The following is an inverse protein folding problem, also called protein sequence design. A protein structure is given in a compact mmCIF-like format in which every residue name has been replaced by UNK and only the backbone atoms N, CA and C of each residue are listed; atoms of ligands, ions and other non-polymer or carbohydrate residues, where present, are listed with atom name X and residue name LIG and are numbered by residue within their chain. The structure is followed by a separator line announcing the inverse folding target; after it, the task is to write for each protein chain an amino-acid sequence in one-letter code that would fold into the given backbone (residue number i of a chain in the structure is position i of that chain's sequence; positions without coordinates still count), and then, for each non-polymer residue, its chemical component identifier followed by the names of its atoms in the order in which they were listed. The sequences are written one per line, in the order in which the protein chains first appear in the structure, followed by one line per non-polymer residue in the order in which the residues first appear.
data_IF_435790554293
#
_entry.id   IF_435790554293
#
_cell.length_a   1.000
_cell.length_b   1.000
_cell.length_c   1.000
_cell.angle_alpha   90.00
_cell.angle_beta   90.00
_cell.angle_gamma   90.00
#
_symmetry.space_group_name_H-M   'P 1'
#
loop_
_entity.id
_entity.type
_entity.pdbx_description
1 polymer ?
#
# COMPACT_ATOMS: atom_id res chain seq x y z
N UNK A 1 4.15 29.89 45.76
CA UNK A 1 2.82 29.46 44.64
C UNK A 1 3.10 28.03 44.08
N UNK A 2 2.12 27.09 44.64
CA UNK A 2 2.32 25.92 44.39
C UNK A 2 1.12 25.88 43.33
N UNK A 3 1.92 26.06 42.10
CA UNK A 3 1.20 25.24 41.15
C UNK A 3 0.37 23.89 41.03
N UNK A 4 -0.52 24.10 40.90
CA UNK A 4 -1.55 22.88 40.76
C UNK A 4 -1.54 21.68 39.99
N UNK A 5 -0.33 20.63 40.62
CA UNK A 5 -0.02 19.55 39.83
C UNK A 5 -1.99 18.80 39.75
N UNK A 6 -3.05 18.86 38.74
CA UNK A 6 -3.94 18.40 38.60
C UNK A 6 -3.02 16.86 37.97
N UNK A 7 -3.70 15.49 38.57
CA UNK A 7 -3.17 14.48 37.99
C UNK A 7 -4.10 14.37 36.78
N UNK A 8 -3.72 14.20 35.69
CA UNK A 8 -4.00 13.86 34.70
C UNK A 8 -4.75 12.74 34.53
N UNK A 9 -6.30 12.59 34.12
CA UNK A 9 -7.10 11.75 34.81
C UNK A 9 -6.20 10.52 34.04
N UNK A 10 -6.49 9.18 34.36
CA UNK A 10 -5.83 7.99 33.85
C UNK A 10 -6.48 7.59 32.46
N UNK A 11 -8.23 7.80 32.35
CA UNK A 11 -8.51 7.06 31.99
C UNK A 11 -8.64 8.08 30.27
N UNK A 12 -7.91 9.14 30.37
CA UNK A 12 -7.64 10.14 29.06
C UNK A 12 -6.46 9.20 28.20
N UNK A 13 -5.41 8.92 28.92
CA UNK A 13 -4.76 7.67 28.34
C UNK A 13 -5.08 7.28 27.03
N UNK A 14 -5.99 6.15 27.20
CA UNK A 14 -5.85 5.09 26.32
C UNK A 14 -6.86 5.98 24.92
N UNK A 15 -7.67 6.81 25.42
CA UNK A 15 -7.88 7.95 24.61
C UNK A 15 -7.06 8.29 23.51
N UNK A 16 -6.14 9.19 24.09
CA UNK A 16 -5.32 10.06 23.84
C UNK A 16 -4.71 8.62 23.04
N UNK A 17 -3.92 8.00 23.34
CA UNK A 17 -3.20 6.93 22.13
C UNK A 17 -3.90 6.44 20.98
N UNK A 18 -5.13 5.96 21.38
CA UNK A 18 -5.85 5.34 20.23
C UNK A 18 -6.22 6.48 19.03
N UNK A 19 -6.53 7.84 19.51
CA UNK A 19 -6.58 9.08 19.02
C UNK A 19 -5.56 9.20 17.92
N UNK A 20 -4.07 9.42 18.50
CA UNK A 20 -2.83 9.37 17.94
C UNK A 20 -2.65 8.35 16.89
N UNK A 21 -2.96 7.13 16.82
CA UNK A 21 -2.75 5.49 16.42
C UNK A 21 -3.29 5.84 15.27
N UNK A 22 -4.61 6.52 15.49
CA UNK A 22 -5.53 6.71 14.41
C UNK A 22 -5.04 7.48 13.43
N UNK A 23 -4.80 8.57 13.82
CA UNK A 23 -4.11 10.19 13.18
C UNK A 23 -3.23 9.78 12.25
N UNK A 24 -2.06 8.90 12.40
CA UNK A 24 -0.90 8.14 12.09
C UNK A 24 -1.39 7.10 11.43
N UNK A 25 -2.25 6.14 11.43
CA UNK A 25 -2.59 5.28 10.98
C UNK A 25 -3.11 5.74 9.16
N UNK A 26 -4.01 7.12 9.61
CA UNK A 26 -4.87 7.54 8.48
C UNK A 26 -3.61 8.34 7.25
N UNK A 27 -2.63 9.14 8.38
CA UNK A 27 -1.93 9.75 7.70
C UNK A 27 -0.78 8.62 6.58
N UNK A 28 -0.05 7.49 7.57
CA UNK A 28 0.53 6.60 6.55
C UNK A 28 -0.30 5.67 5.84
N UNK A 29 -1.73 5.46 5.61
CA UNK A 29 -2.54 4.88 4.49
C UNK A 29 -2.62 5.79 3.01
N UNK A 30 -3.30 7.01 3.69
CA UNK A 30 -3.08 8.09 2.59
C UNK A 30 -2.05 8.33 2.21
N UNK A 31 -0.22 8.67 2.69
CA UNK A 31 0.76 8.72 1.96
C UNK A 31 1.43 6.75 1.39
N UNK A 32 0.88 6.18 1.58
CA UNK A 32 0.78 4.68 0.65
C UNK A 32 0.19 5.05 -0.43
N UNK A 33 -1.45 5.21 -0.17
CA UNK A 33 -2.01 5.55 -1.14
C UNK A 33 -1.81 6.32 -2.10
N UNK A 34 -0.85 7.58 -1.92
CA UNK A 34 -0.13 8.37 -3.10
C UNK A 34 1.05 7.67 -3.48
N UNK A 35 2.14 7.25 -2.84
CA UNK A 35 3.05 6.58 -3.54
C UNK A 35 2.58 5.48 -4.27
N UNK A 36 1.44 4.58 -4.57
CA UNK A 36 1.37 3.56 -5.23
C UNK A 36 0.18 4.47 -6.48
N UNK A 37 0.12 5.82 -6.35
CA UNK A 37 -0.69 6.13 -7.23
C UNK A 37 -2.10 5.42 -7.45
N UNK A 38 -2.80 5.23 -6.68
CA UNK A 38 -4.43 4.09 -6.48
C UNK A 38 -5.09 5.35 -6.18
N UNK A 39 -5.48 6.72 -6.52
CA UNK A 39 -6.57 7.36 -6.52
C UNK A 39 -7.04 7.55 -7.59
N UNK A 40 -6.72 6.63 -8.56
CA UNK A 40 -8.01 7.07 -9.88
C UNK A 40 -9.72 6.82 -9.30
N UNK A 41 -10.30 7.46 -9.83
CA UNK A 41 -11.85 7.30 -10.01
C UNK A 41 -11.93 5.92 -10.94
N UNK A 42 -12.83 5.95 -10.81
CA UNK A 42 -13.74 4.26 -11.56
C UNK A 42 -14.86 5.74 -12.63
N UNK A 43 -13.87 5.36 -14.11
CA UNK A 43 -14.90 6.16 -15.19
C UNK A 43 -16.53 5.90 -14.87
N UNK A 44 -17.41 6.99 -15.17
CA UNK A 44 -18.98 6.69 -14.97
C UNK A 44 -19.38 5.68 -16.05
N UNK A 45 -18.28 5.83 -17.19
CA UNK A 45 -18.62 4.99 -18.46
C UNK A 45 -17.88 3.32 -18.60
N UNK A 46 -17.86 3.19 -17.44
CA UNK A 46 -17.19 2.12 -16.95
C UNK A 46 -17.94 0.73 -17.15
N UNK A 47 -19.31 1.05 -17.46
CA UNK A 47 -20.42 0.08 -17.80
C UNK A 47 -20.52 -0.79 -16.28
N UNK A 48 -21.59 -1.69 -16.30
CA UNK A 48 -21.64 -2.85 -15.71
C UNK A 48 -20.65 -3.44 -15.23
N UNK A 49 -20.37 -3.65 -13.54
CA UNK A 49 -19.75 -5.01 -13.39
C UNK A 49 -19.89 -6.08 -13.36
N UNK A 50 -19.21 -6.96 -14.14
CA UNK A 50 -19.48 -8.17 -14.81
C UNK A 50 -18.60 -9.44 -13.58
N UNK A 51 -17.54 -8.88 -13.30
CA UNK A 51 -16.76 -10.19 -12.34
C UNK A 51 -16.65 -9.21 -11.03
N UNK A 52 -16.18 -9.99 -9.94
CA UNK A 52 -15.12 -9.57 -8.71
C UNK A 52 -14.56 -10.67 -8.48
N UNK A 53 -13.27 -10.02 -8.28
CA UNK A 53 -12.23 -11.17 -7.62
C UNK A 53 -12.59 -11.11 -5.87
N UNK A 54 -11.56 -12.15 -5.55
CA UNK A 54 -10.92 -12.66 -3.76
C UNK A 54 -10.34 -11.40 -3.26
N UNK A 55 -9.71 -11.56 -2.57
CA UNK A 55 -8.71 -10.64 -2.31
C UNK A 55 -7.35 -11.18 -2.47
N UNK A 56 -6.35 -11.08 -2.78
CA UNK A 56 -4.99 -11.42 -3.06
C UNK A 56 -4.10 -10.54 -3.16
N UNK A 57 -2.83 -10.94 -3.75
CA UNK A 57 -1.52 -10.07 -3.88
C UNK A 57 -1.24 -9.62 -5.34
N UNK A 58 -0.87 -8.29 -5.36
CA UNK A 58 -0.47 -7.06 -6.33
C UNK A 58 0.64 -6.99 -5.91
N UNK A 59 1.18 -6.59 -7.09
CA UNK A 59 2.51 -5.63 -7.37
C UNK A 59 2.10 -4.46 -7.63
N UNK A 60 1.89 -3.25 -7.08
CA UNK A 60 1.60 -1.91 -7.96
C UNK A 60 2.49 -0.63 -8.12
N UNK A 61 3.24 -0.54 -9.10
CA UNK A 61 3.85 0.45 -9.43
C UNK A 61 4.70 0.46 -8.72
N UNK A 62 5.54 -1.09 -8.35
CA UNK A 62 6.36 -1.26 -7.86
C UNK A 62 6.72 -1.54 -6.47
N UNK A 63 5.26 -1.64 -5.73
CA UNK A 63 4.80 -1.44 -4.68
C UNK A 63 3.85 -3.01 -4.16
N UNK A 64 4.54 -3.46 -3.42
CA UNK A 64 3.71 -5.10 -3.07
C UNK A 64 2.66 -5.14 -1.82
N UNK A 65 1.86 -5.52 -2.34
CA UNK A 65 0.53 -5.35 -1.53
C UNK A 65 -0.13 -6.85 -1.56
N UNK A 66 0.26 -7.45 -0.64
CA UNK A 66 0.08 -9.41 0.20
C UNK A 66 -1.69 -9.14 0.23
N UNK A 67 -2.13 -9.97 0.36
CA UNK A 67 -3.27 -10.35 0.22
C UNK A 67 -4.48 -8.84 0.82
N UNK A 68 -4.30 -7.94 -0.13
CA UNK A 68 -4.85 -6.96 0.36
C UNK A 68 -5.65 -5.77 -0.77
N UNK A 69 -5.87 -6.57 -2.42
CA UNK A 69 -5.73 -6.15 -3.67
C UNK A 69 -6.44 -7.36 -4.03
N UNK A 70 -7.62 -6.68 -4.39
CA UNK A 70 -9.00 -7.28 -5.55
C UNK A 70 -8.91 -6.62 -6.95
N UNK A 71 -9.52 -7.39 -7.93
CA UNK A 71 -9.65 -6.76 -9.22
C UNK A 71 -11.13 -6.88 -9.15
N UNK A 72 -11.77 -6.10 -9.59
CA UNK A 72 -13.05 -5.47 -10.23
C UNK A 72 -13.38 -5.85 -11.80
N UNK A 73 -14.25 -6.28 -12.55
CA UNK A 73 -14.20 -6.27 -13.91
C UNK A 73 -15.47 -6.14 -14.43
N UNK A 74 -15.50 -4.47 -15.34
CA UNK A 74 -16.16 -3.99 -15.72
C UNK A 74 -16.36 -4.35 -17.07
N UNK A 75 -17.33 -3.58 -17.99
CA UNK A 75 -17.38 -3.96 -19.37
C UNK A 75 -16.00 -3.19 -20.22
N UNK A 76 -15.87 -1.90 -19.61
CA UNK A 76 -14.99 -1.11 -20.27
C UNK A 76 -13.73 -1.36 -19.72
N UNK A 77 -13.74 -2.18 -19.18
CA UNK A 77 -11.91 -2.23 -18.28
C UNK A 77 -12.10 -2.61 -17.11
N UNK A 78 -10.86 -2.55 -15.93
CA UNK A 78 -10.75 -3.30 -14.98
C UNK A 78 -10.21 -2.39 -13.42
N UNK A 79 -10.70 -2.15 -12.95
CA UNK A 79 -10.84 -2.00 -11.36
C UNK A 79 -9.58 -2.35 -10.24
N UNK A 80 -8.22 -2.33 -9.96
CA UNK A 80 -8.02 -3.01 -9.14
C UNK A 80 -7.75 -1.97 -7.88
N UNK A 81 -8.38 -2.26 -6.82
CA UNK A 81 -8.93 -2.00 -5.67
C UNK A 81 -8.15 -2.46 -4.33
N UNK A 82 -7.43 -1.63 -3.60
CA UNK A 82 -6.63 -2.08 -2.66
C UNK A 82 -7.99 -2.27 -1.27
N UNK A 83 -7.55 -2.99 0.22
CA UNK A 83 -8.39 -2.85 1.21
C UNK A 83 -8.53 -1.52 1.99
N UNK A 84 -9.82 -1.15 2.08
CA UNK A 84 -10.16 -0.21 2.81
C UNK A 84 -9.07 -0.52 4.23
N UNK A 85 -9.13 -1.16 4.75
CA UNK A 85 -7.96 -0.29 6.00
C UNK A 85 -6.39 -0.25 5.88
N UNK A 86 -6.05 -0.60 4.54
CA UNK A 86 -4.47 -0.02 4.11
C UNK A 86 -5.45 1.55 3.38
N UNK A 87 -6.06 2.04 3.74
CA UNK A 87 -6.40 2.74 3.15
C UNK A 87 -7.11 3.02 2.41
N UNK A 88 -7.19 1.66 1.59
CA UNK A 88 -8.11 0.99 0.49
C UNK A 88 -7.02 2.60 -1.04
N UNK A 89 -8.21 2.78 -1.89
CA UNK A 89 -7.68 2.83 -3.17
C UNK A 89 -8.16 2.21 -4.45
N UNK A 90 -8.29 2.76 -5.65
CA UNK A 90 -8.05 1.71 -6.75
C UNK A 90 -7.14 2.86 -8.25
N UNK A 91 -7.34 1.67 -9.28
CA UNK A 91 -6.09 2.34 -10.15
C UNK A 91 -7.41 2.01 -11.08
N UNK A 92 -7.54 2.76 -12.34
CA UNK A 92 -8.28 2.38 -13.23
C UNK A 92 -7.34 1.76 -14.54
N UNK A 93 -8.05 0.78 -15.01
CA UNK A 93 -7.58 -0.18 -16.16
C UNK A 93 -8.36 -0.42 -17.32
N UNK A 94 -8.48 0.68 -18.22
CA UNK A 94 -9.21 0.48 -19.39
C UNK A 94 -8.83 -0.66 -20.15
N UNK A 95 -9.98 -1.05 -20.45
CA UNK A 95 -9.54 -2.52 -21.66
C UNK A 95 -8.82 -2.07 -22.76
N UNK A 96 -9.37 -0.27 -23.62
CA UNK A 96 -8.63 0.08 -24.27
C UNK A 96 -7.54 0.76 -24.41
N UNK A 97 -6.46 0.37 -24.20
CA UNK A 97 -5.27 0.80 -24.08
C UNK A 97 -4.18 0.86 -22.97
N UNK A 98 -4.85 -0.66 -22.04
CA UNK A 98 -4.32 -1.58 -21.32
C UNK A 98 -3.51 -2.77 -22.22
N UNK A 99 -2.31 -2.97 -21.77
CA UNK A 99 -1.12 -4.06 -22.40
C UNK A 99 -1.40 -4.92 -21.36
N UNK A 100 -2.19 -6.02 -21.46
CA UNK A 100 -2.05 -7.47 -20.60
C UNK A 100 -0.95 -8.53 -21.25
N UNK A 101 -0.13 -8.89 -20.65
CA UNK A 101 0.71 -10.18 -20.50
C UNK A 101 0.56 -11.29 -19.44
N UNK A 102 0.45 -12.02 -19.97
CA UNK A 102 0.60 -13.81 -18.98
C UNK A 102 1.90 -14.46 -18.91
N UNK A 103 2.23 -13.81 -18.09
CA UNK A 103 3.80 -14.84 -17.84
C UNK A 103 3.50 -16.24 -17.79
N UNK A 104 4.82 -17.11 -17.81
CA UNK A 104 4.67 -18.40 -17.83
C UNK A 104 4.38 -19.03 -15.94
N UNK A 105 4.77 -18.12 -15.07
CA UNK A 105 4.45 -18.41 -13.92
C UNK A 105 3.21 -17.73 -13.20
N UNK A 106 2.13 -17.67 -14.01
CA UNK A 106 0.51 -17.61 -14.52
C UNK A 106 0.40 -16.34 -12.95
N UNK A 107 1.07 -14.93 -13.87
CA UNK A 107 1.27 -13.82 -13.32
C UNK A 107 1.12 -12.99 -14.59
N UNK A 108 -0.29 -12.15 -14.06
CA UNK A 108 -1.05 -10.96 -14.88
C UNK A 108 0.09 -10.01 -15.25
N UNK A 109 0.64 -9.47 -15.84
CA UNK A 109 1.11 -8.05 -15.93
C UNK A 109 0.02 -7.32 -16.73
N UNK A 110 -0.30 -5.60 -16.04
CA UNK A 110 -1.10 -4.88 -16.93
C UNK A 110 -0.75 -3.53 -16.92
N UNK A 111 -0.39 -2.87 -17.92
CA UNK A 111 0.63 -1.71 -18.15
C UNK A 111 -0.58 -0.51 -18.49
N UNK A 112 -0.58 0.29 -18.28
CA UNK A 112 -2.03 1.15 -18.95
C UNK A 112 -1.18 2.54 -18.54
N UNK A 113 -0.50 3.49 -19.31
CA UNK A 113 -0.09 5.21 -19.25
C UNK A 113 1.18 5.01 -18.37
N UNK A 114 1.16 5.27 -17.02
CA UNK A 114 1.92 4.99 -15.79
C UNK A 114 1.43 4.48 -14.97
N UNK A 115 0.38 3.37 -15.00
CA UNK A 115 0.51 2.48 -14.26
C UNK A 115 0.98 1.09 -14.96
N UNK A 116 1.86 0.22 -13.73
CA UNK A 116 2.15 -1.19 -13.85
C UNK A 116 1.47 -1.67 -12.66
N UNK A 117 0.87 -3.14 -13.06
CA UNK A 117 -0.12 -3.44 -12.13
C UNK A 117 0.39 -5.20 -12.33
N UNK A 118 1.37 -6.50 -11.48
CA UNK A 118 1.33 -7.55 -11.47
C UNK A 118 0.39 -8.18 -10.42
N UNK A 119 -0.40 -9.21 -11.11
CA UNK A 119 -1.39 -9.74 -10.48
C UNK A 119 -1.10 -11.14 -10.54
N UNK A 120 -1.11 -11.73 -8.99
CA UNK A 120 -0.41 -13.38 -8.94
C UNK A 120 -1.70 -14.42 -8.47
N UNK A 121 -1.54 -15.35 -8.96
CA UNK A 121 -1.99 -16.88 -8.55
C UNK A 121 -3.83 -15.72 -8.66
N UNK A 122 -4.67 -16.89 -8.06
CA UNK A 122 -6.18 -16.31 -8.41
C UNK A 122 -6.33 -14.60 -8.67
N UNK A 123 -5.69 -13.72 -8.72
CA UNK A 123 -6.01 -12.48 -9.07
C UNK A 123 -5.82 -12.75 -10.55
N UNK A 124 -5.06 -13.67 -11.02
CA UNK A 124 -4.24 -13.25 -12.64
C UNK A 124 -5.62 -13.80 -13.57
N UNK A 125 -6.37 -14.92 -12.90
CA UNK A 125 -7.18 -15.57 -13.61
C UNK A 125 -8.55 -14.82 -13.78
N UNK A 126 -8.94 -14.04 -12.73
CA UNK A 126 -9.79 -12.47 -12.94
C UNK A 126 -9.93 -11.93 -13.61
N UNK A 127 -8.86 -11.60 -14.73
CA UNK A 127 -8.67 -10.57 -15.79
C UNK A 127 -8.95 -11.80 -17.11
N UNK A 128 -10.26 -11.30 -17.92
CA UNK A 128 -10.29 -11.27 -19.11
C UNK A 128 -9.44 -10.90 -20.06
N UNK A 129 -8.62 -11.86 -20.52
CA UNK A 129 -7.96 -11.53 -21.61
C UNK A 129 -8.18 -11.15 -22.94
N UNK A 130 -8.13 -10.07 -23.57
CA UNK A 130 -8.69 -9.81 -25.21
C UNK A 130 -7.98 -11.31 -25.89
N UNK A 131 -9.67 -11.40 -26.36
CA UNK A 131 -8.68 -12.47 -27.43
C UNK A 131 -8.00 -12.06 -28.61
N UNK A 132 -6.92 -12.50 -28.38
CA UNK A 132 -5.42 -11.83 -29.33
C UNK A 132 -4.20 -11.82 -28.59
N UNK A 133 -4.27 -11.53 -26.76
CA UNK A 133 -3.83 -11.36 -26.27
C UNK A 133 -2.29 -12.47 -26.87
N UNK A 134 -0.98 -11.67 -27.03
CA UNK A 134 0.32 -12.32 -27.54
C UNK A 134 0.45 -13.27 -26.47
N UNK A 135 0.81 -14.44 -26.93
CA UNK A 135 1.53 -15.21 -26.18
C UNK A 135 2.58 -15.35 -26.83
N UNK A 136 3.79 -15.24 -26.33
CA UNK A 136 5.14 -14.93 -26.58
C UNK A 136 5.35 -16.18 -26.78
N UNK A 137 5.33 -16.56 -28.44
CA UNK A 137 6.25 -17.71 -29.11
C UNK A 137 7.67 -17.46 -28.79
N UNK A 138 8.49 -18.63 -27.65
CA UNK A 138 9.86 -18.52 -27.51
C UNK A 138 10.51 -17.80 -28.25
N UNK A 139 10.49 -16.56 -29.07
CA UNK A 139 11.70 -16.06 -29.50
C UNK A 139 13.16 -16.84 -29.51
N UNK A 140 14.34 -17.03 -30.39
CA UNK A 140 15.20 -17.92 -30.11
C UNK A 140 16.04 -16.81 -29.46
N UNK A 141 17.34 -16.99 -28.78
CA UNK A 141 17.84 -16.00 -27.19
C UNK A 141 18.46 -15.27 -27.71
N UNK A 142 17.43 -14.34 -27.86
CA UNK A 142 17.88 -12.40 -27.54
C UNK A 142 18.19 -12.28 -26.60
N UNK A 143 19.75 -11.80 -26.28
CA UNK A 143 19.95 -11.40 -25.37
C UNK A 143 18.79 -11.22 -24.01
N UNK A 144 18.74 -11.42 -23.09
CA UNK A 144 17.20 -11.09 -21.64
C UNK A 144 17.77 -9.74 -21.39
N UNK A 145 16.76 -8.98 -21.33
CA UNK A 145 17.07 -7.58 -20.98
C UNK A 145 17.45 -8.16 -19.30
N UNK A 146 18.06 -6.97 -18.90
CA UNK A 146 19.07 -7.01 -17.37
C UNK A 146 17.95 -7.67 -16.90
N UNK A 147 18.36 -8.23 -15.80
CA UNK A 147 17.17 -8.90 -14.69
C UNK A 147 16.53 -7.56 -14.08
N UNK A 148 14.84 -7.32 -14.09
CA UNK A 148 14.59 -6.34 -13.14
C UNK A 148 15.38 -6.40 -11.86
N UNK A 149 15.98 -5.49 -11.56
CA UNK A 149 16.53 -5.68 -10.47
C UNK A 149 15.16 -5.63 -9.21
N UNK A 150 15.44 -6.74 -8.56
CA UNK A 150 14.86 -7.08 -7.28
C UNK A 150 15.05 -6.19 -6.58
N UNK A 151 14.13 -4.86 -6.31
CA UNK A 151 14.69 -3.73 -5.39
C UNK A 151 14.01 -4.58 -3.74
N UNK A 152 15.02 -4.99 -3.52
CA UNK A 152 14.70 -5.37 -2.01
C UNK A 152 14.39 -4.13 -1.19
N UNK A 153 14.50 -3.03 -1.52
CA UNK A 153 14.08 -1.79 -1.27
C UNK A 153 12.78 -1.83 -0.17
N UNK A 154 12.06 -2.52 0.01
CA UNK A 154 10.74 -2.61 0.19
C UNK A 154 11.20 -3.28 1.98
N UNK A 155 12.36 -3.97 1.80
CA UNK A 155 12.55 -4.43 3.35
C UNK A 155 13.39 -2.91 4.57
N UNK A 156 14.04 -2.70 4.02
CA UNK A 156 14.69 -1.46 4.52
C UNK A 156 13.32 -0.26 4.85
N UNK A 157 12.47 0.13 3.58
CA UNK A 157 11.63 1.35 4.86
C UNK A 157 10.59 0.55 5.57
N UNK A 158 10.11 -0.89 5.32
CA UNK A 158 9.51 -1.44 6.59
C UNK A 158 10.30 -1.39 7.49
N UNK A 159 11.24 -1.68 8.35
CA UNK A 159 12.15 -1.90 8.89
C UNK A 159 12.31 -0.78 9.62
N UNK A 160 12.89 0.44 8.83
CA UNK A 160 12.33 1.88 9.06
C UNK A 160 11.74 2.97 10.12
N UNK A 161 10.22 2.37 8.90
CA UNK A 161 9.44 2.96 9.78
C UNK A 161 8.54 1.99 10.85
N UNK A 162 9.30 0.37 11.03
CA UNK A 162 9.22 0.01 12.53
C UNK A 162 9.85 0.79 14.02
N UNK A 163 11.10 0.79 13.17
CA UNK A 163 12.02 1.31 14.57
C UNK A 163 11.47 2.56 14.48
N UNK A 164 10.77 3.75 13.80
CA UNK A 164 10.34 5.06 14.36
C UNK A 164 9.38 4.64 14.77
N UNK A 165 8.64 4.25 14.62
CA UNK A 165 6.87 3.32 15.64
C UNK A 165 7.43 2.99 16.95
N UNK A 166 8.61 2.10 17.38
CA UNK A 166 9.14 1.44 18.12
C UNK A 166 9.77 2.66 19.15
N UNK A 167 10.33 3.38 18.78
CA UNK A 167 11.42 4.48 19.28
C UNK A 167 10.05 5.58 19.28
N UNK A 168 9.42 6.31 19.21
CA UNK A 168 7.83 7.09 19.24
C UNK A 168 7.43 6.08 20.58
N UNK A 169 7.03 5.07 20.61
CA UNK A 169 6.30 3.85 21.89
C UNK A 169 7.19 4.05 22.55
N UNK A 170 8.49 3.49 22.21
CA UNK A 170 9.20 3.81 23.44
C UNK A 170 9.64 5.38 24.58
N UNK A 171 9.80 5.98 23.63
CA UNK A 171 10.08 7.41 24.26
C UNK A 171 8.71 7.84 24.80
N UNK A 172 7.01 7.62 24.35
CA UNK A 172 6.21 8.06 25.09
C UNK A 172 6.57 7.25 26.43
N UNK A 173 6.56 6.25 26.38
CA UNK A 173 6.44 4.72 27.71
C UNK A 173 7.19 5.29 28.48
N UNK A 174 8.66 5.77 27.72
CA UNK A 174 9.64 6.47 29.04
C UNK A 174 9.32 7.90 29.31
N UNK A 175 8.52 8.59 28.88
CA UNK A 175 7.90 10.07 29.32
C UNK A 175 7.32 9.90 30.39
N UNK A 176 6.60 9.05 30.43
CA UNK A 176 5.55 8.14 31.30
C UNK A 176 5.68 7.50 32.54
N UNK A 177 6.61 7.05 32.31
CA UNK A 177 6.97 5.77 33.46
C UNK A 177 8.01 6.42 34.26
N UNK A 178 8.99 6.92 33.74
CA UNK A 178 10.34 7.56 34.20
C UNK A 178 10.80 9.28 33.70
N UNK A 179 9.55 9.97 33.92
CA UNK A 179 10.00 11.53 33.56
C UNK A 179 11.10 11.92 33.78
N UNK A 180 11.70 12.07 35.23
CA UNK A 180 13.04 12.04 35.90
C UNK A 180 14.45 11.78 35.05
N UNK A 181 14.19 10.83 33.84
CA UNK A 181 15.04 10.04 33.22
C UNK A 181 15.10 10.98 31.50
N UNK A 182 14.40 11.71 30.96
CA UNK A 182 14.21 12.93 30.25
C UNK A 182 14.58 14.36 30.22
N UNK A 183 14.04 14.57 31.78
CA UNK A 183 14.70 15.71 32.33
C UNK A 183 15.96 16.68 32.08
N UNK A 184 17.11 15.77 32.00
CA UNK A 184 18.52 16.16 31.63
C UNK A 184 18.94 16.74 29.83
N UNK A 185 17.69 15.87 29.29
CA UNK A 185 17.45 15.87 27.98
C UNK A 185 16.94 17.24 27.29
N UNK A 186 15.69 17.27 27.74
CA UNK A 186 15.44 18.78 27.85
C UNK A 186 15.98 19.78 27.29
N UNK A 187 16.65 19.64 29.07
CA UNK A 187 17.70 20.97 29.82
C UNK A 187 18.81 20.99 28.57
N UNK A 188 19.24 20.14 28.16
CA UNK A 188 20.29 20.27 27.22
C UNK A 188 19.35 20.94 25.32
N UNK A 189 18.17 20.84 25.42
CA UNK A 189 17.37 20.83 24.25
C UNK A 189 16.88 22.43 24.45
N UNK A 190 16.92 23.38 25.18
CA UNK A 190 16.81 24.39 26.05
C UNK A 190 15.03 24.47 26.14
N UNK A 191 14.60 23.43 26.73
CA UNK A 191 13.25 23.54 26.65
C UNK A 191 13.40 22.99 28.25
#
# INVERSE_FOLDING_TARGET
MHLLQMPLPMWLIPIAFFGLFAAFWIGLTRLMRRLARMTDPVPADAGPRRARSRWGTAHINGTRAKNCVRVDTYTSGHAVQMHPVFGGGRVWLPKDGTRVERDADDHVRMHYGRHQVELFGRLADAVDMPTGAHVPTPAPPLQSPPPLRRDDSGSRFSRLALWIAIVLLLYVLIHRVAPDWVAPVERWLGR
#
